data_IF_582523972551
#
_entry.id   IF_582523972551
#
_cell.length_a   1.000
_cell.length_b   1.000
_cell.length_c   1.000
_cell.angle_alpha   90.00
_cell.angle_beta   90.00
_cell.angle_gamma   90.00
#
_symmetry.space_group_name_H-M   'P 1'
#
loop_
_entity.id
_entity.type
_entity.pdbx_description
1 polymer ?
#
# COMPACT_ATOMS: atom_id res chain seq x y z
N UNK A 1 3.58 8.68 11.94
CA UNK A 1 4.07 8.86 10.37
C UNK A 1 4.08 10.48 10.13
N UNK A 2 3.94 11.31 11.05
CA UNK A 2 4.43 12.86 10.87
C UNK A 2 5.96 12.58 10.57
N UNK A 3 6.78 11.83 11.22
CA UNK A 3 8.10 11.38 11.47
C UNK A 3 9.03 10.72 10.37
N UNK A 4 8.18 10.28 9.28
CA UNK A 4 8.32 9.54 8.25
C UNK A 4 8.52 10.31 7.29
N UNK A 5 6.83 11.18 7.04
CA UNK A 5 6.92 12.37 6.21
C UNK A 5 7.76 13.65 6.33
N UNK A 6 7.93 13.76 7.62
CA UNK A 6 9.56 15.16 6.99
C UNK A 6 10.88 14.22 7.14
N UNK A 7 10.44 13.45 7.18
CA UNK A 7 12.04 12.71 6.88
C UNK A 7 11.96 11.90 5.77
N UNK A 8 11.00 11.65 4.73
CA UNK A 8 11.46 11.65 2.94
C UNK A 8 11.47 12.95 2.24
N UNK A 9 11.73 13.85 3.04
CA UNK A 9 11.89 15.33 2.54
C UNK A 9 13.29 15.78 2.69
N UNK A 10 14.01 15.03 3.74
CA UNK A 10 15.27 15.33 3.93
C UNK A 10 16.66 15.10 2.90
N UNK A 11 18.08 15.54 3.20
CA UNK A 11 19.23 15.10 2.73
C UNK A 11 19.66 13.86 2.71
N UNK A 12 20.15 12.67 2.48
CA UNK A 12 20.95 11.53 3.28
C UNK A 12 21.57 11.95 4.02
N UNK A 13 22.27 13.31 4.36
CA UNK A 13 23.55 14.04 5.24
C UNK A 13 22.48 14.47 6.56
N UNK A 14 21.51 14.86 6.36
CA UNK A 14 20.75 15.34 7.26
C UNK A 14 19.73 14.41 8.28
N UNK A 15 19.95 13.18 7.09
CA UNK A 15 19.25 11.71 8.27
C UNK A 15 20.18 10.88 9.58
N UNK A 16 21.57 11.55 8.77
CA UNK A 16 22.58 11.32 9.30
C UNK A 16 23.18 11.87 10.33
N UNK A 17 23.28 13.18 9.81
CA UNK A 17 24.00 14.00 10.68
C UNK A 17 23.06 15.10 12.10
N UNK A 18 21.48 14.93 11.82
CA UNK A 18 20.61 15.83 12.14
C UNK A 18 19.54 15.01 12.34
N UNK A 19 18.80 13.88 13.07
CA UNK A 19 17.61 13.27 12.61
C UNK A 19 16.46 13.84 13.42
N UNK A 20 16.45 14.44 14.35
CA UNK A 20 15.31 15.00 14.59
C UNK A 20 15.31 16.91 14.85
N UNK A 21 15.86 17.22 13.36
CA UNK A 21 16.21 18.64 13.09
C UNK A 21 14.62 18.42 11.95
N UNK A 22 13.93 19.67 11.77
CA UNK A 22 13.21 19.77 10.82
C UNK A 22 13.71 19.89 9.37
N UNK A 23 13.17 19.28 7.86
CA UNK A 23 13.90 19.48 6.94
C UNK A 23 14.07 21.26 6.62
N UNK A 24 15.05 21.63 5.44
CA UNK A 24 15.31 22.53 5.34
C UNK A 24 14.08 23.05 4.13
N UNK A 25 13.08 24.12 4.99
CA UNK A 25 12.32 23.97 3.58
C UNK A 25 12.88 24.96 2.31
N UNK A 26 14.25 25.01 1.95
CA UNK A 26 14.73 25.51 0.60
C UNK A 26 15.02 24.33 -0.29
N UNK A 27 15.30 22.99 0.12
CA UNK A 27 16.22 21.90 -0.41
C UNK A 27 14.86 20.66 -0.35
N UNK A 28 14.04 20.80 -0.56
CA UNK A 28 12.88 19.59 -0.06
C UNK A 28 12.87 18.68 -1.62
N UNK A 29 13.55 17.60 -1.20
CA UNK A 29 14.58 15.80 -2.21
C UNK A 29 13.08 15.51 -2.33
N UNK A 30 12.65 16.01 -3.49
CA UNK A 30 10.94 15.27 -4.09
C UNK A 30 11.91 14.23 -4.87
N UNK A 31 13.03 14.26 -5.36
CA UNK A 31 13.98 13.38 -6.10
C UNK A 31 13.67 11.76 -5.02
N UNK A 32 13.57 11.96 -4.00
CA UNK A 32 13.51 10.89 -3.00
C UNK A 32 12.82 9.81 -3.74
N UNK A 33 11.32 10.41 -3.69
CA UNK A 33 9.90 9.53 -4.46
C UNK A 33 10.69 8.62 -5.52
N UNK A 34 10.57 9.45 -5.97
CA UNK A 34 11.15 9.13 -7.94
C UNK A 34 12.04 7.71 -7.60
N UNK A 35 13.43 8.08 -6.95
CA UNK A 35 14.52 7.10 -6.56
C UNK A 35 13.94 6.04 -6.22
N UNK A 36 13.31 6.27 -4.94
CA UNK A 36 12.67 5.56 -4.06
C UNK A 36 11.82 4.14 -5.02
N UNK A 37 11.29 5.00 -6.08
CA UNK A 37 10.37 4.18 -6.66
C UNK A 37 10.73 3.06 -8.06
N UNK A 38 12.06 3.71 -8.30
CA UNK A 38 12.72 2.89 -9.63
C UNK A 38 13.83 2.14 -8.80
N UNK A 39 14.40 2.51 -7.86
CA UNK A 39 15.49 1.54 -7.32
C UNK A 39 14.83 0.14 -6.45
N UNK A 40 13.76 0.40 -5.96
CA UNK A 40 12.65 -0.46 -5.15
C UNK A 40 11.70 -1.47 -5.67
N UNK A 41 11.81 -1.06 -7.09
CA UNK A 41 11.44 -1.78 -8.11
C UNK A 41 9.73 -2.06 -7.67
N UNK A 42 9.35 -1.16 -7.33
CA UNK A 42 8.18 -0.94 -6.58
C UNK A 42 6.79 -1.03 -7.45
N UNK A 43 7.24 -0.65 -8.44
CA UNK A 43 5.84 -0.91 -9.74
C UNK A 43 6.00 -2.45 -10.05
N UNK A 44 6.90 -3.25 -9.92
CA UNK A 44 6.48 -4.76 -10.62
C UNK A 44 5.98 -5.28 -8.96
N UNK A 45 6.30 -5.08 -7.85
CA UNK A 45 5.98 -5.56 -6.29
C UNK A 45 4.33 -5.20 -6.33
N UNK A 46 4.28 -3.61 -7.01
CA UNK A 46 2.71 -3.16 -6.77
C UNK A 46 1.87 -4.03 -8.13
N UNK A 47 2.44 -4.01 -9.03
CA UNK A 47 1.23 -4.90 -10.11
C UNK A 47 1.33 -6.26 -9.49
N UNK A 48 2.16 -7.01 -9.02
CA UNK A 48 1.73 -8.28 -8.59
C UNK A 48 1.19 -8.44 -7.76
N UNK A 49 1.37 -7.33 -6.24
CA UNK A 49 -0.06 -7.17 -5.36
C UNK A 49 -0.91 -7.38 -5.71
N UNK A 50 -1.24 -6.34 -6.64
CA UNK A 50 -2.70 -5.58 -6.86
C UNK A 50 -3.59 -6.75 -7.92
N UNK A 51 -2.33 -7.37 -8.84
CA UNK A 51 -2.69 -8.80 -9.81
C UNK A 51 -3.15 -9.50 -8.57
N UNK A 52 -2.71 -10.18 -7.75
CA UNK A 52 -2.96 -10.80 -7.00
C UNK A 52 -4.45 -10.68 -6.09
N UNK A 53 -4.50 -9.65 -5.43
CA UNK A 53 -5.77 -9.18 -4.76
C UNK A 53 -6.97 -8.62 -5.55
N UNK A 54 -6.65 -8.37 -6.55
CA UNK A 54 -8.03 -8.47 -7.83
C UNK A 54 -8.42 -9.69 -8.12
N UNK A 55 -7.74 -10.66 -8.52
CA UNK A 55 -7.96 -12.16 -8.11
C UNK A 55 -8.52 -12.97 -6.85
N UNK A 56 -7.76 -12.56 -5.50
CA UNK A 56 -8.60 -13.46 -4.61
C UNK A 56 -10.18 -12.75 -4.43
N UNK A 57 -10.14 -11.17 -4.75
CA UNK A 57 -11.62 -10.79 -4.55
C UNK A 57 -12.37 -10.54 -5.24
N UNK A 58 -12.51 -10.85 -6.87
CA UNK A 58 -13.13 -11.79 -7.75
C UNK A 58 -13.42 -12.81 -7.21
N UNK A 59 -12.77 -14.18 -6.74
CA UNK A 59 -12.52 -15.05 -6.64
C UNK A 59 -13.85 -15.68 -5.52
N UNK A 60 -13.34 -14.96 -4.44
CA UNK A 60 -13.98 -14.64 -3.00
C UNK A 60 -15.36 -14.08 -2.85
N UNK A 61 -15.68 -12.98 -4.12
CA UNK A 61 -16.73 -12.38 -4.33
C UNK A 61 -17.89 -13.66 -4.97
N UNK A 62 -17.19 -14.18 -5.89
CA UNK A 62 -18.14 -15.30 -6.85
C UNK A 62 -18.77 -16.49 -5.58
N UNK A 63 -17.81 -16.90 -5.45
CA UNK A 63 -18.10 -17.47 -4.13
C UNK A 63 -18.88 -17.56 -2.67
N UNK A 64 -18.95 -16.15 -2.48
CA UNK A 64 -19.76 -15.55 -1.17
C UNK A 64 -20.61 -15.16 -2.02
N UNK A 65 -20.91 -14.81 -3.30
CA UNK A 65 -22.12 -14.57 -3.99
C UNK A 65 -22.92 -16.05 -3.82
N UNK A 66 -22.47 -16.92 -4.28
CA UNK A 66 -22.88 -18.35 -4.86
C UNK A 66 -23.56 -19.22 -3.07
N UNK A 67 -22.40 -18.69 -2.67
CA UNK A 67 -22.77 -19.24 -1.26
C UNK A 67 -24.13 -18.40 -0.34
N UNK A 68 -24.38 -16.98 -0.42
CA UNK A 68 -25.12 -16.36 0.20
C UNK A 68 -26.37 -16.66 -0.78
N UNK A 69 -26.61 -16.72 -1.94
CA UNK A 69 -27.64 -17.41 -2.91
C UNK A 69 -28.70 -18.40 -2.18
N UNK A 70 -27.79 -19.90 -2.07
CA UNK A 70 -27.88 -20.62 -1.51
C UNK A 70 -28.61 -20.67 -0.16
N UNK A 71 -27.88 -19.58 0.48
CA UNK A 71 -28.06 -19.74 1.81
C UNK A 71 -29.81 -18.73 1.70
N UNK A 72 -29.74 -17.85 0.92
CA UNK A 72 -31.43 -16.83 0.93
C UNK A 72 -32.20 -17.49 0.45
N UNK A 73 -32.15 -18.24 -0.23
CA UNK A 73 -33.52 -19.09 -0.94
C UNK A 73 -33.36 -20.70 -1.03
N UNK A 74 -32.89 -21.34 -0.20
CA UNK A 74 -32.91 -22.79 0.46
C UNK A 74 -33.26 -22.55 1.94
N UNK A 75 -34.71 -23.48 2.42
CA UNK A 75 -34.70 -23.58 3.59
C UNK A 75 -34.24 -24.19 4.05
N UNK A 76 -33.09 -24.47 4.70
CA UNK A 76 -32.09 -24.91 5.79
C UNK A 76 -32.85 -25.75 6.96
N UNK A 77 -32.99 -27.21 7.16
CA UNK A 77 -33.46 -27.49 8.23
C UNK A 77 -33.02 -27.26 9.34
N UNK A 78 -33.34 -26.19 10.64
CA UNK A 78 -32.49 -26.42 11.64
C UNK A 78 -32.63 -24.15 11.85
N UNK A 79 -32.88 -23.65 10.80
CA UNK A 79 -33.22 -21.80 11.31
C UNK A 79 -34.91 -22.05 11.76
#
# INVERSE_FOLDING_TARGET
MLWLLYTSLKTDREIFLAPFTLPDWGDLQWLNFSRAWTLGHFGDYFLNSALLTVFTVVLSLLFAAMAAYALARFAFPGA
#
